data_IF_541105617882
#
_entry.id   IF_541105617882
#
_cell.length_a   1.000
_cell.length_b   1.000
_cell.length_c   1.000
_cell.angle_alpha   90.00
_cell.angle_beta   90.00
_cell.angle_gamma   90.00
#
_symmetry.space_group_name_H-M   'P 1'
#
loop_
_entity.id
_entity.type
_entity.pdbx_description
1 polymer ?
#
# COMPACT_ATOMS: atom_id res chain seq x y z
N UNK A 1 -23.77 -12.28 7.89
CA UNK A 1 -23.10 -10.91 7.70
C UNK A 1 -22.26 -11.36 9.56
N UNK A 2 -21.57 -10.27 9.42
CA UNK A 2 -20.51 -10.06 10.39
C UNK A 2 -20.14 -8.60 11.22
N UNK A 3 -19.32 -8.99 12.16
CA UNK A 3 -18.94 -7.59 12.73
C UNK A 3 -17.57 -6.84 12.46
N UNK A 4 -17.64 -5.65 11.99
CA UNK A 4 -16.38 -5.02 11.44
C UNK A 4 -16.36 -3.97 11.69
N UNK A 5 -14.97 -3.31 12.44
CA UNK A 5 -14.75 -2.17 13.17
C UNK A 5 -16.20 -1.42 14.21
N UNK A 6 -17.09 -2.58 14.95
CA UNK A 6 -18.19 -2.17 15.48
C UNK A 6 -19.58 -2.04 14.73
N UNK A 7 -19.35 -2.24 13.19
CA UNK A 7 -20.83 -2.23 12.77
C UNK A 7 -21.28 -3.23 12.53
N UNK A 8 -22.42 -3.93 12.46
CA UNK A 8 -23.10 -5.03 12.41
C UNK A 8 -23.23 -5.27 10.15
N UNK A 9 -22.75 -6.15 9.81
CA UNK A 9 -22.93 -5.96 8.55
C UNK A 9 -23.86 -7.48 8.12
N UNK A 10 -24.98 -6.66 7.67
CA UNK A 10 -25.70 -7.79 7.08
C UNK A 10 -25.18 -9.09 5.91
N UNK A 11 -25.63 -9.94 5.96
CA UNK A 11 -25.09 -11.07 4.78
C UNK A 11 -25.35 -10.36 3.31
N UNK A 12 -24.38 -10.56 2.77
CA UNK A 12 -24.76 -10.47 0.90
C UNK A 12 -24.19 -8.84 1.18
N UNK A 13 -23.55 -8.29 1.50
CA UNK A 13 -23.39 -6.87 1.24
C UNK A 13 -21.43 -6.87 0.79
N UNK A 14 -21.60 -6.50 -0.12
CA UNK A 14 -20.57 -6.23 -1.25
C UNK A 14 -18.93 -5.09 -0.26
N UNK A 15 -18.28 -5.54 0.00
CA UNK A 15 -17.38 -5.04 0.80
C UNK A 15 -15.57 -5.10 -0.06
N UNK A 16 -15.35 -3.32 -0.09
CA UNK A 16 -13.72 -3.47 -0.86
C UNK A 16 -13.65 -2.87 -0.01
N UNK A 17 -11.91 -3.12 -0.43
CA UNK A 17 -10.66 -1.56 0.38
C UNK A 17 -10.74 -0.51 -0.56
N UNK A 18 -10.69 0.79 -0.03
CA UNK A 18 -10.27 2.14 -0.47
C UNK A 18 -8.63 1.59 -0.83
N UNK A 19 -8.06 1.12 -1.77
CA UNK A 19 -6.12 1.23 -1.88
C UNK A 19 -5.95 2.88 -2.05
N UNK A 20 -6.59 4.20 -2.15
CA UNK A 20 -6.10 5.17 -2.19
C UNK A 20 -5.90 6.07 -0.89
N UNK A 21 -7.28 5.36 0.02
CA UNK A 21 -7.07 5.50 1.39
C UNK A 21 -6.41 5.01 2.43
N UNK A 22 -5.40 4.06 2.28
CA UNK A 22 -5.52 3.53 2.85
C UNK A 22 -3.86 3.83 2.87
N UNK A 23 -3.30 4.76 1.56
CA UNK A 23 -2.06 5.27 0.91
C UNK A 23 -1.97 7.09 1.82
N UNK A 24 -3.01 7.18 2.36
CA UNK A 24 -3.64 8.50 2.68
C UNK A 24 -3.27 8.20 4.63
N UNK A 25 -3.25 7.06 4.92
CA UNK A 25 -2.71 6.88 6.26
C UNK A 25 -1.48 7.91 7.34
N UNK A 26 -1.63 8.31 8.03
CA UNK A 26 -0.59 8.97 9.37
C UNK A 26 0.85 8.36 9.37
N UNK A 27 0.90 6.76 8.91
CA UNK A 27 1.78 6.01 9.02
C UNK A 27 2.84 6.87 8.01
N UNK A 28 2.25 7.74 6.96
CA UNK A 28 3.46 8.43 5.63
C UNK A 28 3.87 9.51 6.73
N UNK A 29 2.96 9.86 7.54
CA UNK A 29 3.25 11.52 7.81
C UNK A 29 2.16 12.85 7.33
N UNK A 30 2.39 13.72 8.00
CA UNK A 30 1.43 15.02 7.72
C UNK A 30 1.62 15.36 6.20
N UNK A 31 2.43 14.98 5.39
CA UNK A 31 3.04 15.47 4.08
C UNK A 31 2.57 14.18 3.22
N UNK A 32 1.21 13.34 3.41
CA UNK A 32 0.84 12.08 2.28
C UNK A 32 0.85 12.47 0.95
N UNK A 33 0.32 13.48 0.89
CA UNK A 33 -0.37 13.72 -0.56
C UNK A 33 1.06 14.78 -1.59
N UNK A 34 2.27 14.52 -0.76
CA UNK A 34 3.59 15.50 -1.29
C UNK A 34 4.56 14.14 -2.00
N UNK A 35 4.37 14.02 -3.10
CA UNK A 35 5.63 13.39 -3.45
C UNK A 35 7.11 13.78 -3.27
N UNK A 36 7.43 12.80 -1.91
CA UNK A 36 8.62 12.52 -1.26
C UNK A 36 9.17 10.90 -1.37
N UNK A 37 10.05 10.98 -1.94
CA UNK A 37 11.06 9.24 -2.35
C UNK A 37 11.35 9.45 -1.21
N UNK A 38 12.19 10.40 -0.46
CA UNK A 38 12.81 10.36 0.88
C UNK A 38 12.35 9.93 2.34
N UNK A 39 11.45 9.99 2.25
CA UNK A 39 10.21 9.71 3.10
C UNK A 39 10.55 8.04 4.02
N UNK A 40 10.98 7.72 2.96
CA UNK A 40 11.29 6.03 2.67
C UNK A 40 12.97 5.49 3.57
N UNK A 41 13.72 6.99 3.67
CA UNK A 41 15.10 7.09 3.94
C UNK A 41 15.18 7.51 5.09
N UNK A 42 14.85 6.63 6.29
CA UNK A 42 14.87 7.12 7.76
C UNK A 42 15.24 6.14 8.79
N UNK A 43 16.15 5.92 9.59
CA UNK A 43 16.71 5.54 10.70
C UNK A 43 15.35 4.47 11.63
N UNK A 44 14.55 4.88 11.28
CA UNK A 44 12.91 4.29 11.71
C UNK A 44 12.77 3.07 11.22
N UNK A 45 13.13 2.12 11.72
CA UNK A 45 12.83 0.36 10.98
C UNK A 45 11.12 0.34 11.68
N UNK A 46 10.79 0.74 12.88
CA UNK A 46 9.20 0.31 12.92
C UNK A 46 8.23 1.07 12.05
N UNK A 47 8.57 2.11 11.68
CA UNK A 47 7.80 3.24 10.94
C UNK A 47 7.69 3.02 9.54
N UNK A 48 9.67 2.17 9.17
CA UNK A 48 9.52 1.94 8.14
C UNK A 48 8.91 0.53 7.41
N UNK A 49 9.04 -0.07 8.29
CA UNK A 49 7.64 -1.88 8.45
C UNK A 49 6.27 -1.44 8.36
N UNK A 50 5.26 -0.40 9.09
CA UNK A 50 4.51 -0.34 9.15
C UNK A 50 4.18 0.69 7.73
N UNK A 51 4.88 1.15 7.53
CA UNK A 51 4.79 2.16 5.93
C UNK A 51 4.68 0.68 4.72
N UNK A 52 5.67 -0.17 4.93
CA UNK A 52 5.88 -1.15 3.89
C UNK A 52 4.43 -2.18 4.01
N UNK A 53 4.09 -2.33 5.23
CA UNK A 53 2.61 -3.40 5.18
C UNK A 53 1.57 -2.82 4.51
N UNK A 54 1.65 -1.33 4.78
CA UNK A 54 0.21 -0.58 4.23
C UNK A 54 0.07 -0.32 3.02
N UNK A 55 1.53 0.06 2.30
CA UNK A 55 1.97 0.41 0.83
C UNK A 55 1.26 -0.99 0.22
N UNK A 56 2.11 -2.23 0.55
CA UNK A 56 1.21 -3.13 -0.24
C UNK A 56 0.03 -3.66 -0.16
N UNK A 57 -0.88 -2.97 0.33
CA UNK A 57 -2.14 -2.98 0.10
C UNK A 57 -3.01 -2.26 -1.32
N UNK A 58 -1.76 -1.89 -2.05
CA UNK A 58 -2.14 -1.53 -3.70
C UNK A 58 -2.29 -2.58 -4.56
N UNK A 59 -1.31 -4.20 -3.37
CA UNK A 59 -1.30 -4.75 -4.46
C UNK A 59 -2.62 -6.30 -3.92
N UNK A 60 -2.98 -5.67 -2.90
CA UNK A 60 -4.42 -6.21 -2.23
C UNK A 60 -3.86 -7.25 -1.08
N UNK A 61 -4.64 -8.27 -0.45
CA UNK A 61 -3.82 -8.60 0.94
C UNK A 61 -4.76 -10.22 0.84
N UNK A 62 -4.15 -11.28 1.35
CA UNK A 62 -4.56 -12.50 1.54
C UNK A 62 -5.15 -13.39 0.46
N UNK A 63 -6.00 -14.12 0.04
CA UNK A 63 -6.42 -14.86 -0.95
C UNK A 63 -6.66 -14.22 -2.23
N UNK A 64 -7.01 -12.96 -2.19
CA UNK A 64 -6.84 -11.87 -3.34
C UNK A 64 -5.75 -11.19 -3.20
N UNK A 65 -4.80 -11.46 -3.01
CA UNK A 65 -4.02 -10.62 -3.22
C UNK A 65 -3.12 -11.05 -4.51
N UNK A 66 -2.53 -10.34 -5.11
CA UNK A 66 -2.18 -9.69 -6.67
C UNK A 66 -1.15 -10.54 -7.16
N UNK A 67 -1.03 -12.23 -7.72
CA UNK A 67 0.12 -12.63 -8.63
C UNK A 67 0.96 -12.22 -8.71
N UNK A 68 0.45 -11.29 -9.88
CA UNK A 68 1.46 -10.41 -10.51
C UNK A 68 2.48 -9.49 -9.14
N UNK A 69 2.26 -9.06 -8.09
CA UNK A 69 3.02 -8.45 -7.46
C UNK A 69 4.26 -8.21 -7.84
N UNK A 70 5.18 -9.32 -7.82
CA UNK A 70 6.29 -9.87 -7.72
C UNK A 70 7.21 -9.25 -9.27
N UNK A 71 6.45 -9.68 -10.39
CA UNK A 71 6.86 -9.24 -12.11
C UNK A 71 6.84 -7.53 -11.69
N UNK A 72 5.29 -7.18 -11.39
CA UNK A 72 5.11 -5.30 -11.29
C UNK A 72 6.80 -4.92 -10.59
N UNK A 73 6.89 -5.02 -9.24
CA UNK A 73 7.86 -5.15 -8.85
C UNK A 73 9.27 -4.90 -9.27
N UNK A 74 9.41 -6.08 -10.25
CA UNK A 74 11.05 -5.86 -11.01
C UNK A 74 10.59 -5.20 -12.12
N UNK A 75 9.69 -4.91 -12.90
CA UNK A 75 9.42 -4.26 -14.12
C UNK A 75 9.49 -2.31 -13.27
N UNK A 76 9.15 -2.23 -12.12
CA UNK A 76 9.46 -1.02 -12.36
C UNK A 76 10.73 -0.57 -11.51
N UNK A 77 11.47 -1.39 -11.11
CA UNK A 77 12.83 -1.18 -10.65
C UNK A 77 13.60 -1.32 -12.22
N UNK A 78 13.45 -1.91 -12.87
CA UNK A 78 13.85 -1.81 -14.09
C UNK A 78 13.56 -0.28 -15.54
N UNK A 79 12.54 -0.31 -14.99
CA UNK A 79 11.76 1.15 -16.06
C UNK A 79 12.62 2.61 -15.31
N UNK A 80 12.78 2.12 -13.75
CA UNK A 80 13.22 3.87 -13.67
C UNK A 80 14.94 3.69 -13.94
N UNK A 81 16.06 2.76 -14.22
CA UNK A 81 16.93 2.60 -14.88
C UNK A 81 16.89 2.98 -16.28
N UNK A 82 16.54 2.41 -16.82
CA UNK A 82 16.09 2.19 -18.44
C UNK A 82 15.60 3.95 -19.15
N UNK A 83 14.81 4.17 -18.31
CA UNK A 83 14.41 5.65 -18.79
C UNK A 83 15.09 6.49 -18.55
N UNK A 84 16.07 6.29 -17.37
CA UNK A 84 16.47 7.47 -16.94
C UNK A 84 17.87 7.55 -17.66
N UNK A 85 18.63 6.31 -17.70
CA UNK A 85 19.99 5.82 -18.39
C UNK A 85 19.99 6.44 -19.69
N UNK A 86 18.81 6.88 -20.42
CA UNK A 86 18.79 7.46 -22.04
C UNK A 86 19.05 8.74 -22.01
#
# INVERSE_FOLDING_TARGET
GDVLGGYNIPGGTFIGINSKAAQLGDVFGADVEAFRPERWLVDDVERVTLMRRDLELVFNYGSTKCLGMTVACMEMNKVVFEVRGR
#
